data_IF_339277676461
#
_entry.id   IF_339277676461
#
_cell.length_a   1.000
_cell.length_b   1.000
_cell.length_c   1.000
_cell.angle_alpha   90.00
_cell.angle_beta   90.00
_cell.angle_gamma   90.00
#
_symmetry.space_group_name_H-M   'P 1'
#
loop_
_entity.id
_entity.type
_entity.pdbx_description
1 polymer ?
#
# COMPACT_ATOMS: atom_id res chain seq x y z
N UNK A 1 -18.41 -7.52 16.90
CA UNK A 1 -17.46 -7.11 17.78
C UNK A 1 -16.12 -7.77 18.23
N UNK A 2 -16.46 -9.33 18.47
CA UNK A 2 -15.19 -9.99 18.89
C UNK A 2 -14.28 -10.34 17.62
N UNK A 3 -14.63 -10.02 16.03
CA UNK A 3 -13.67 -10.12 15.05
C UNK A 3 -12.87 -9.12 15.22
N UNK A 4 -13.10 -8.53 14.93
CA UNK A 4 -12.04 -6.16 14.68
C UNK A 4 -11.54 -6.48 16.44
N UNK A 5 -11.85 -6.64 17.58
CA UNK A 5 -10.82 -7.06 18.25
C UNK A 5 -9.73 -7.91 18.24
N UNK A 6 -10.18 -9.16 17.82
CA UNK A 6 -9.34 -10.35 17.70
C UNK A 6 -7.88 -9.58 16.60
N UNK A 7 -8.55 -9.04 15.02
CA UNK A 7 -7.44 -8.70 14.30
C UNK A 7 -6.69 -7.31 14.84
N UNK A 8 -7.41 -6.25 15.57
CA UNK A 8 -6.65 -5.48 16.34
C UNK A 8 -5.40 -6.07 17.22
N UNK A 9 -5.57 -6.71 18.14
CA UNK A 9 -5.10 -7.53 18.94
C UNK A 9 -3.46 -8.22 18.25
N UNK A 10 -3.98 -8.67 16.91
CA UNK A 10 -3.15 -8.98 16.03
C UNK A 10 -2.31 -8.07 15.37
N UNK A 11 -2.29 -6.98 15.61
CA UNK A 11 -1.65 -5.61 14.75
C UNK A 11 -2.16 -5.79 13.84
N UNK A 12 -3.23 -5.94 12.99
CA UNK A 12 -3.88 -5.61 12.03
C UNK A 12 -4.30 -3.79 11.87
N UNK A 13 -3.67 -3.49 10.75
CA UNK A 13 -4.19 -1.77 11.13
C UNK A 13 -5.10 -0.84 10.01
N UNK A 14 -5.62 -2.00 8.89
CA UNK A 14 -6.69 -2.10 8.32
C UNK A 14 -7.08 -3.07 7.72
N UNK A 15 -7.98 -2.62 6.83
CA UNK A 15 -8.74 -3.96 5.73
C UNK A 15 -9.32 -3.71 4.72
N UNK A 16 -8.87 -4.15 3.76
CA UNK A 16 -8.59 -4.08 2.63
C UNK A 16 -9.59 -5.33 1.56
N UNK A 17 -9.83 -4.75 0.50
CA UNK A 17 -10.72 -6.16 -0.55
C UNK A 17 -9.63 -6.65 -1.60
N UNK A 18 -8.56 -6.04 -1.68
CA UNK A 18 -7.98 -6.15 -3.18
C UNK A 18 -6.57 -7.13 -3.05
N UNK A 19 -6.10 -6.59 -1.94
CA UNK A 19 -4.68 -6.83 -1.10
C UNK A 19 -4.14 -8.14 -1.44
N UNK A 20 -5.25 -9.00 -0.48
CA UNK A 20 -4.81 -10.45 -0.68
C UNK A 20 -5.04 -11.32 -2.27
N UNK A 21 -5.75 -10.71 -2.95
CA UNK A 21 -6.04 -11.52 -4.71
C UNK A 21 -4.43 -11.00 -5.20
N UNK A 22 -4.18 -9.55 -5.10
CA UNK A 22 -2.59 -8.96 -5.97
C UNK A 22 -1.87 -10.02 -5.07
N UNK A 23 -1.33 -9.79 -4.11
CA UNK A 23 -0.60 -10.63 -3.46
C UNK A 23 -0.47 -12.27 -4.01
N UNK A 24 -1.45 -12.78 -3.86
CA UNK A 24 -1.98 -14.66 -4.17
C UNK A 24 -1.19 -14.69 -5.81
N UNK A 25 -1.49 -13.96 -6.14
CA UNK A 25 -1.43 -13.81 -8.22
C UNK A 25 -0.11 -13.29 -8.32
N UNK A 26 0.61 -12.11 -7.78
CA UNK A 26 1.82 -12.07 -7.60
C UNK A 26 2.84 -13.36 -7.11
N UNK A 27 2.93 -13.83 -6.08
CA UNK A 27 3.28 -15.14 -5.58
C UNK A 27 3.05 -16.28 -6.89
N UNK A 28 1.98 -16.24 -7.56
CA UNK A 28 1.90 -16.98 -8.59
C UNK A 28 3.22 -17.02 -9.67
N UNK A 29 2.98 -15.66 -10.08
CA UNK A 29 3.70 -15.25 -11.53
C UNK A 29 5.08 -15.45 -10.60
N UNK A 30 5.51 -15.34 -10.25
CA UNK A 30 6.77 -14.73 -9.38
C UNK A 30 7.07 -13.67 -9.83
N UNK A 31 6.83 -12.35 -9.36
CA UNK A 31 6.76 -11.27 -9.84
C UNK A 31 6.44 -10.26 -8.17
N UNK A 32 7.56 -9.58 -7.93
CA UNK A 32 7.60 -8.57 -6.89
C UNK A 32 6.17 -7.51 -6.92
N UNK A 33 5.42 -7.59 -5.50
CA UNK A 33 4.23 -7.09 -5.36
C UNK A 33 4.64 -6.32 -3.57
N UNK A 34 3.93 -4.97 -3.89
CA UNK A 34 3.92 -3.68 -2.72
C UNK A 34 2.56 -3.57 -3.04
N UNK A 35 1.73 -3.18 -1.63
CA UNK A 35 0.59 -2.57 -1.56
C UNK A 35 0.78 -1.04 -0.49
N UNK A 36 0.66 0.03 -0.94
CA UNK A 36 0.52 1.43 -0.36
C UNK A 36 -0.89 1.46 -0.18
N UNK A 37 -1.48 2.04 1.30
CA UNK A 37 -2.60 2.51 1.56
C UNK A 37 -2.62 3.75 2.53
N UNK A 38 -4.11 4.17 1.98
CA UNK A 38 -4.34 5.58 2.84
C UNK A 38 -5.87 5.11 3.41
N UNK A 39 -5.90 5.34 4.83
CA UNK A 39 -7.22 4.99 5.88
C UNK A 39 -7.85 6.00 5.45
N UNK A 40 -8.97 5.63 4.55
CA UNK A 40 -10.07 6.54 4.40
C UNK A 40 -11.44 6.48 5.54
N UNK A 41 -11.53 5.54 6.54
CA UNK A 41 -12.59 5.37 6.89
C UNK A 41 -12.32 4.46 8.58
N UNK A 42 -12.48 4.88 9.55
CA UNK A 42 -12.16 4.59 11.28
C UNK A 42 -13.02 3.24 11.56
N UNK A 43 -12.67 2.13 11.51
CA UNK A 43 -13.82 0.95 12.54
C UNK A 43 -12.88 1.36 13.72
N UNK A 44 -13.79 2.09 14.73
CA UNK A 44 -13.67 1.72 16.08
C UNK A 44 -14.42 0.85 17.05
N UNK A 45 -14.38 0.83 18.69
CA UNK A 45 -14.84 0.46 19.37
C UNK A 45 -16.45 1.12 19.56
N UNK A 46 -16.36 2.12 18.80
CA UNK A 46 -17.80 3.03 18.95
C UNK A 46 -18.21 2.81 17.52
N UNK A 47 -17.96 2.26 16.45
CA UNK A 47 -18.47 2.20 14.96
C UNK A 47 -17.29 2.11 14.62
N UNK A 48 -17.99 2.43 12.75
CA UNK A 48 -17.51 2.94 11.60
C UNK A 48 -17.71 4.53 11.59
N UNK A 49 -16.11 4.92 11.04
CA UNK A 49 -16.39 6.37 10.87
C UNK A 49 -16.33 6.22 9.79
N UNK A 50 -17.06 7.01 8.51
CA UNK A 50 -16.83 7.37 7.30
C UNK A 50 -15.98 8.58 7.14
N UNK A 51 -14.71 8.57 6.14
CA UNK A 51 -14.33 10.02 6.16
C UNK A 51 -13.65 9.90 4.67
N UNK A 52 -14.13 8.92 4.19
CA UNK A 52 -13.72 9.10 1.92
C UNK A 52 -12.78 10.38 1.62
N UNK A 53 -14.29 11.39 1.93
CA UNK A 53 -14.77 12.67 0.82
C UNK A 53 -13.38 13.75 1.87
N UNK A 54 -13.09 13.22 2.97
CA UNK A 54 -12.45 14.15 3.84
C UNK A 54 -11.12 14.76 3.15
N UNK A 55 -10.77 15.63 2.87
CA UNK A 55 -9.65 16.60 2.63
C UNK A 55 -8.42 15.89 2.94
N UNK A 56 -8.21 15.59 4.21
CA UNK A 56 -7.15 14.73 4.81
C UNK A 56 -6.55 13.43 3.91
N UNK A 57 -7.83 12.98 3.78
CA UNK A 57 -7.38 11.25 2.79
C UNK A 57 -7.04 11.57 1.32
N UNK A 58 -7.44 12.94 0.72
CA UNK A 58 -6.76 12.85 -0.30
C UNK A 58 -5.65 13.92 -0.84
N UNK A 59 -4.66 14.91 0.77
CA UNK A 59 -3.91 14.73 0.86
C UNK A 59 -3.28 13.50 1.16
N UNK A 60 -2.84 12.91 1.80
CA UNK A 60 -2.89 11.46 1.53
C UNK A 60 -2.44 10.89 0.93
N UNK A 61 -3.30 10.57 -0.08
CA UNK A 61 -3.44 9.82 -1.42
C UNK A 61 -2.16 10.60 -2.15
N UNK A 62 -2.23 12.42 -2.28
CA UNK A 62 -1.12 12.71 -3.17
C UNK A 62 -0.09 12.35 -2.29
N UNK A 63 -0.08 11.96 -1.27
CA UNK A 63 2.01 11.80 -0.11
C UNK A 63 2.07 10.46 -0.68
N UNK A 64 0.62 9.58 -0.54
CA UNK A 64 1.44 8.07 -1.24
C UNK A 64 1.56 8.32 -2.84
N UNK A 65 0.79 8.72 -3.73
CA UNK A 65 1.25 8.69 -4.60
C UNK A 65 2.85 9.28 -5.31
N UNK A 66 3.05 10.34 -4.48
CA UNK A 66 4.67 10.97 -4.49
C UNK A 66 5.37 9.66 -4.41
N UNK A 67 5.28 9.22 -3.21
CA UNK A 67 6.49 8.49 -2.35
C UNK A 67 6.34 7.16 -3.66
N UNK A 68 4.90 6.38 -4.04
CA UNK A 68 5.31 5.77 -5.35
C UNK A 68 6.09 5.94 -6.70
N UNK A 69 6.51 7.31 -7.02
CA UNK A 69 6.26 8.09 -8.23
C UNK A 69 7.96 8.23 -7.90
N UNK A 70 8.36 8.37 -6.48
CA UNK A 70 10.05 8.30 -5.66
C UNK A 70 10.36 6.97 -6.22
N UNK A 71 9.88 5.89 -5.58
CA UNK A 71 10.41 4.67 -5.61
C UNK A 71 10.54 4.29 -6.87
N UNK A 72 9.76 4.55 -8.02
CA UNK A 72 9.67 4.03 -9.09
C UNK A 72 10.78 4.82 -10.00
N UNK A 73 10.81 6.22 -9.69
CA UNK A 73 12.10 6.64 -10.51
C UNK A 73 13.42 6.53 -9.81
N UNK A 74 13.50 6.33 -8.66
CA UNK A 74 14.67 5.52 -8.41
C UNK A 74 15.10 4.48 -8.44
N UNK A 75 14.19 3.39 -8.81
CA UNK A 75 14.46 1.55 -9.42
C UNK A 75 14.89 2.14 -11.10
N UNK A 76 14.23 3.22 -11.83
CA UNK A 76 15.03 3.20 -12.95
C UNK A 76 16.52 3.83 -13.04
N UNK A 77 16.72 4.58 -12.17
CA UNK A 77 18.11 4.79 -12.42
C UNK A 77 19.26 3.85 -11.93
N UNK A 78 18.96 2.97 -11.12
CA UNK A 78 20.12 1.89 -10.71
C UNK A 78 20.09 0.69 -12.03
N UNK A 79 18.91 0.11 -13.01
CA UNK A 79 19.06 -0.49 -14.00
C UNK A 79 19.74 0.21 -14.90
N UNK A 80 19.96 1.59 -14.96
CA UNK A 80 20.45 2.34 -16.20
C UNK A 80 22.42 2.52 -15.59
N UNK A 81 22.49 2.42 -14.38
CA UNK A 81 23.98 2.07 -14.15
C UNK A 81 24.46 0.70 -14.15
N UNK A 82 23.20 -0.05 -14.43
CA UNK A 82 24.14 -2.03 -14.46
C UNK A 82 24.40 -1.93 -15.60
N UNK A 83 23.27 -1.25 -17.02
CA UNK A 83 23.99 -1.51 -18.14
C UNK A 83 25.02 -0.40 -18.93
N UNK A 84 25.36 0.34 -18.31
CA UNK A 84 26.59 0.89 -18.34
C UNK A 84 27.97 0.95 -18.22
N UNK A 85 27.89 -0.69 -17.07
CA UNK A 85 29.18 -1.27 -16.83
C UNK A 85 29.40 -2.42 -17.53
N UNK A 86 28.42 -3.11 -18.85
CA UNK A 86 28.78 -4.09 -19.58
C UNK A 86 29.19 -3.36 -21.03
N UNK A 87 29.58 -2.16 -20.88
CA UNK A 87 30.41 -1.56 -22.10
C UNK A 87 31.57 -1.51 -21.99
N UNK A 88 32.63 -2.65 -21.69
CA UNK A 88 34.14 -2.41 -22.19
C UNK A 88 34.77 -4.03 -22.33
#
# INVERSE_FOLDING_TARGET
RMKFLRFKKAGVLAVNMETSAIFAVSKYRGVKAVSVQVISDILSETGWLPAFKHEAVRESIKIAIRAALKVLSESQTEKLKDCQQFSV
#
